data_IF_652538422465
#
_entry.id   IF_652538422465
#
_cell.length_a   1.000
_cell.length_b   1.000
_cell.length_c   1.000
_cell.angle_alpha   90.00
_cell.angle_beta   90.00
_cell.angle_gamma   90.00
#
_symmetry.space_group_name_H-M   'P 1'
#
loop_
_entity.id
_entity.type
_entity.pdbx_description
1 polymer ?
#
# COMPACT_ATOMS: atom_id res chain seq x y z
N UNK A 1 -5.93 4.37 24.15
CA UNK A 1 -4.77 4.42 22.57
C UNK A 1 -3.75 4.15 23.71
N UNK A 2 -3.05 3.04 23.14
CA UNK A 2 -1.69 2.51 23.06
C UNK A 2 -1.24 3.92 22.36
N UNK A 3 0.04 4.28 22.99
CA UNK A 3 1.18 5.38 22.29
C UNK A 3 1.69 4.72 20.98
N UNK A 4 1.01 5.13 19.87
CA UNK A 4 1.82 4.57 18.68
C UNK A 4 3.47 5.09 18.61
N UNK A 5 4.40 4.39 18.69
CA UNK A 5 5.74 4.51 18.95
C UNK A 5 5.99 5.34 17.24
N UNK A 6 7.71 5.76 16.78
CA UNK A 6 7.68 6.35 15.82
C UNK A 6 7.47 5.40 14.11
N UNK A 7 8.39 4.15 14.65
CA UNK A 7 7.88 2.57 13.57
C UNK A 7 6.62 2.34 13.43
N UNK A 8 5.59 2.76 14.44
CA UNK A 8 4.46 2.37 14.07
C UNK A 8 3.68 3.26 13.29
N UNK A 9 4.47 4.66 13.62
CA UNK A 9 3.66 5.60 12.80
C UNK A 9 4.11 5.85 11.15
N UNK A 10 5.38 5.31 11.47
CA UNK A 10 6.14 5.07 10.13
C UNK A 10 5.00 4.17 9.06
N UNK A 11 4.71 2.73 9.86
CA UNK A 11 4.38 1.92 8.58
C UNK A 11 2.74 2.36 8.65
N UNK A 12 2.21 2.72 9.88
CA UNK A 12 0.83 3.08 9.33
C UNK A 12 0.91 4.61 8.42
N UNK A 13 1.03 5.65 8.40
CA UNK A 13 1.26 6.51 7.33
C UNK A 13 2.05 6.25 6.18
N UNK A 14 3.10 5.95 6.60
CA UNK A 14 3.79 5.51 5.29
C UNK A 14 3.21 4.37 4.49
N UNK A 15 3.28 3.05 4.93
CA UNK A 15 2.90 1.92 4.50
C UNK A 15 1.84 2.36 4.25
N UNK A 16 0.54 2.17 5.18
CA UNK A 16 -0.50 2.44 4.59
C UNK A 16 -1.47 3.54 3.87
N UNK A 17 -0.62 4.52 3.95
CA UNK A 17 -0.77 6.17 3.18
C UNK A 17 -0.57 5.70 1.69
N UNK A 18 0.77 4.90 1.57
CA UNK A 18 0.97 4.28 0.12
C UNK A 18 -0.04 3.26 -0.45
N UNK A 19 -0.39 2.88 0.35
CA UNK A 19 -1.30 1.13 -0.46
C UNK A 19 -2.55 2.26 -0.43
N UNK A 20 -3.09 2.84 0.30
CA UNK A 20 -4.47 3.33 0.47
C UNK A 20 -4.66 4.89 -1.21
N UNK A 21 -3.00 5.38 -0.90
CA UNK A 21 -3.36 6.17 -1.92
C UNK A 21 -2.78 5.01 -3.37
N UNK A 22 -2.27 4.06 -3.57
CA UNK A 22 -2.09 3.70 -5.00
C UNK A 22 -3.53 3.00 -5.40
N UNK A 23 -4.63 2.52 -4.57
CA UNK A 23 -5.48 1.62 -5.15
C UNK A 23 -6.47 2.73 -4.53
N UNK A 24 -6.75 3.39 -3.71
CA UNK A 24 -8.48 4.13 -3.91
C UNK A 24 -8.12 5.80 -4.36
N UNK A 25 -7.16 6.41 -4.24
CA UNK A 25 -7.00 7.89 -4.76
C UNK A 25 -6.70 7.50 -6.45
N UNK A 26 -5.61 6.82 -6.54
CA UNK A 26 -5.37 6.31 -8.28
C UNK A 26 -6.89 6.20 -8.74
N UNK A 27 -7.46 5.09 -7.99
CA UNK A 27 -8.52 4.67 -8.77
C UNK A 27 -9.74 5.14 -8.59
N UNK A 28 -9.57 6.46 -7.77
CA UNK A 28 -10.55 6.83 -8.28
C UNK A 28 -10.25 8.60 -9.36
N UNK A 29 -8.83 8.64 -9.50
CA UNK A 29 -8.55 9.13 -10.54
C UNK A 29 -8.74 8.83 -12.38
N UNK A 30 -8.86 7.51 -11.90
CA UNK A 30 -8.98 6.96 -12.81
C UNK A 30 -10.26 6.61 -13.41
N UNK A 31 -11.55 6.37 -12.42
CA UNK A 31 -13.03 6.42 -12.28
C UNK A 31 -13.61 7.79 -13.14
N UNK A 32 -13.07 8.99 -12.59
CA UNK A 32 -13.56 10.71 -12.75
C UNK A 32 -12.72 10.72 -14.54
N UNK A 33 -11.61 10.92 -14.48
CA UNK A 33 -10.61 11.42 -15.21
C UNK A 33 -10.20 10.37 -16.59
N UNK A 34 -10.34 8.94 -16.33
CA UNK A 34 -9.57 7.99 -17.30
C UNK A 34 -10.46 8.14 -18.80
N UNK A 35 -9.09 7.96 -19.59
CA UNK A 35 -9.80 7.99 -21.04
C UNK A 35 -10.60 6.54 -21.80
N UNK A 36 -11.51 7.02 -22.29
CA UNK A 36 -12.54 6.26 -22.90
C UNK A 36 -11.49 5.32 -24.61
N UNK A 37 -11.39 4.08 -24.06
CA UNK A 37 -11.19 2.86 -24.66
C UNK A 37 -10.92 3.19 -25.89
N UNK A 38 -10.02 4.25 -26.86
CA UNK A 38 -9.82 4.01 -28.20
C UNK A 38 -10.01 2.78 -28.76
N UNK A 39 -11.20 2.22 -29.96
CA UNK A 39 -10.26 0.75 -30.53
C UNK A 39 -9.11 1.88 -31.76
N UNK A 40 -8.49 1.18 -31.74
CA UNK A 40 -7.19 1.16 -33.13
C UNK A 40 -7.94 0.91 -34.32
N UNK A 41 -7.30 0.92 -35.52
CA UNK A 41 -7.93 1.01 -37.01
C UNK A 41 -8.13 -0.94 -36.95
N UNK A 42 -6.89 -1.40 -36.15
CA UNK A 42 -7.15 -2.88 -36.14
C UNK A 42 -8.30 -3.59 -35.40
N UNK A 43 -9.08 -2.65 -34.56
CA UNK A 43 -9.49 -3.51 -33.84
C UNK A 43 -8.26 -3.58 -32.33
N UNK A 44 -7.93 -3.36 -32.12
CA UNK A 44 -7.21 -3.65 -30.71
C UNK A 44 -7.93 -1.75 -30.02
N UNK A 45 -8.16 -2.32 -28.57
CA UNK A 45 -8.18 -1.47 -27.78
C UNK A 45 -7.37 -1.22 -26.95
N UNK A 46 -7.04 0.03 -27.10
CA UNK A 46 -5.82 0.51 -26.71
C UNK A 46 -6.08 1.28 -24.96
N UNK A 47 -5.84 0.78 -23.99
CA UNK A 47 -6.14 0.98 -23.00
C UNK A 47 -4.95 2.01 -22.29
N UNK A 48 -5.37 3.29 -23.34
CA UNK A 48 -4.50 4.68 -21.92
C UNK A 48 -5.38 4.93 -20.37
N UNK A 49 -4.12 4.41 -19.80
CA UNK A 49 -4.85 4.93 -18.13
C UNK A 49 -4.73 5.93 -18.16
N UNK A 50 -5.18 6.91 -17.04
CA UNK A 50 -4.60 7.99 -16.62
C UNK A 50 -3.32 7.98 -16.03
N UNK A 51 -3.36 6.77 -14.96
CA UNK A 51 -1.18 6.77 -14.26
C UNK A 51 -1.12 5.82 -14.94
N UNK A 52 0.12 5.56 -15.23
CA UNK A 52 0.71 4.18 -16.23
C UNK A 52 0.69 2.98 -15.18
N UNK A 53 0.35 1.73 -15.43
CA UNK A 53 -0.08 0.55 -14.64
C UNK A 53 1.35 0.55 -13.86
N UNK A 54 2.61 0.74 -14.63
CA UNK A 54 3.89 0.53 -13.90
C UNK A 54 3.94 1.98 -12.65
N UNK A 55 3.61 2.86 -12.84
CA UNK A 55 3.72 3.87 -11.54
C UNK A 55 2.93 3.20 -10.47
N UNK A 56 1.59 2.88 -10.91
CA UNK A 56 0.16 2.65 -9.80
C UNK A 56 0.77 1.11 -8.81
N UNK A 57 1.36 0.36 -9.86
CA UNK A 57 1.54 -0.91 -8.94
C UNK A 57 2.89 -0.45 -8.18
N UNK A 58 4.10 0.09 -8.84
CA UNK A 58 5.53 0.23 -7.91
C UNK A 58 4.95 0.86 -6.61
N UNK A 59 4.00 1.65 -6.43
CA UNK A 59 3.43 2.74 -5.48
C UNK A 59 3.06 1.96 -4.21
N UNK A 60 2.05 0.57 -4.92
CA UNK A 60 1.18 0.08 -4.15
C UNK A 60 2.08 -0.99 -3.49
N UNK A 61 3.18 -1.66 -4.22
CA UNK A 61 4.18 -2.34 -3.77
C UNK A 61 5.40 -1.85 -2.62
N UNK A 62 5.33 -0.45 -3.05
CA UNK A 62 6.29 0.34 -2.21
C UNK A 62 6.01 0.20 -0.76
N UNK A 63 4.23 0.41 -0.10
CA UNK A 63 3.79 0.44 0.96
C UNK A 63 3.56 -0.78 1.31
N UNK A 64 3.44 -2.03 0.75
CA UNK A 64 3.62 -3.40 0.75
C UNK A 64 4.72 -3.81 1.15
N UNK A 65 5.86 -3.26 0.66
CA UNK A 65 7.42 -3.51 1.64
C UNK A 65 7.25 -2.89 2.96
N UNK A 66 7.02 -1.74 3.20
CA UNK A 66 7.01 -0.99 4.42
C UNK A 66 6.49 -2.09 5.03
N UNK A 67 5.12 -2.37 4.95
CA UNK A 67 4.31 -3.39 6.06
C UNK A 67 4.73 -4.90 6.23
N UNK A 68 5.62 -4.87 5.59
CA UNK A 68 6.57 -6.45 5.66
C UNK A 68 7.68 -6.68 6.09
N UNK A 69 7.94 -5.47 5.82
CA UNK A 69 9.24 -5.22 7.03
C UNK A 69 9.17 -4.55 8.37
N UNK A 70 8.02 -3.70 8.43
CA UNK A 70 7.39 -3.70 9.56
C UNK A 70 6.92 -4.70 10.58
N UNK A 71 6.61 -5.76 9.67
CA UNK A 71 6.14 -7.00 10.39
C UNK A 71 7.52 -8.02 11.04
N UNK A 72 8.06 -7.82 9.92
CA UNK A 72 9.09 -8.95 10.52
C UNK A 72 9.88 -8.24 11.37
N UNK A 73 10.22 -6.82 11.35
CA UNK A 73 10.48 -6.28 12.69
C UNK A 73 9.67 -6.20 14.33
N UNK A 74 8.33 -6.10 14.17
CA UNK A 74 7.65 -6.48 15.09
C UNK A 74 7.67 -7.83 15.76
N UNK A 75 7.43 -8.80 14.75
CA UNK A 75 8.17 -10.05 15.00
C UNK A 75 9.07 -10.57 16.08
N UNK A 76 10.38 -9.88 15.22
CA UNK A 76 11.75 -10.44 15.88
C UNK A 76 12.18 -9.43 17.12
N UNK A 77 11.42 -7.93 17.20
CA UNK A 77 11.59 -7.27 18.33
C UNK A 77 10.80 -7.24 19.51
N UNK A 78 9.47 -8.20 19.50
CA UNK A 78 8.73 -8.50 20.52
C UNK A 78 9.10 -9.30 21.67
N UNK A 79 9.51 -9.52 22.73
CA UNK A 79 10.01 -10.45 23.55
C UNK A 79 8.52 -11.16 24.55
N UNK A 80 8.56 -12.07 24.52
CA UNK A 80 7.09 -12.46 25.51
C UNK A 80 7.00 -12.01 26.28
N UNK A 81 5.93 -11.80 27.59
CA UNK A 81 5.59 -11.49 28.90
C UNK A 81 6.04 -12.60 29.62
N UNK A 82 6.86 -12.35 30.60
CA UNK A 82 7.42 -13.77 31.33
C UNK A 82 5.90 -13.96 32.22
N UNK A 83 5.77 -15.10 32.00
CA UNK A 83 5.13 -16.10 32.85
C UNK A 83 5.09 -15.98 34.37
N UNK A 84 4.34 -15.11 35.36
CA UNK A 84 4.32 -15.11 36.60
C UNK A 84 4.35 -16.14 36.97
N UNK A 85 5.29 -16.35 38.19
CA UNK A 85 5.78 -17.87 38.94
C UNK A 85 4.76 -17.88 39.46
N UNK A 86 3.94 -18.70 39.68
CA UNK A 86 3.14 -19.49 40.17
C UNK A 86 3.67 -20.10 42.09
N UNK A 87 2.55 -19.40 42.69
CA UNK A 87 3.00 -18.78 44.44
C UNK A 87 3.28 -20.29 45.25
#
# INVERSE_FOLDING_TARGET
MEQLNTADKIAAYLGGGLVVFGVVVIGLLEMLFGSGHPVDGEGQIVHEALVPLEVRSYIILLGLIVWGVYAVYRVVATTPEPVPAEP
#
